data_IF_922068500182
#
_entry.id   IF_922068500182
#
_cell.length_a   1.000
_cell.length_b   1.000
_cell.length_c   1.000
_cell.angle_alpha   90.00
_cell.angle_beta   90.00
_cell.angle_gamma   90.00
#
_symmetry.space_group_name_H-M   'P 1'
#
loop_
_entity.id
_entity.type
_entity.pdbx_description
1 polymer ?
#
# COMPACT_ATOMS: atom_id res chain seq x y z
N UNK A 1 -43.03 8.79 -26.32
CA UNK A 1 -41.49 8.65 -26.37
C UNK A 1 -41.29 8.67 -24.64
N UNK A 2 -40.99 7.13 -24.57
CA UNK A 2 -40.96 6.38 -23.32
C UNK A 2 -39.25 6.43 -23.03
N UNK A 3 -39.21 6.86 -21.95
CA UNK A 3 -37.91 7.30 -21.47
C UNK A 3 -37.70 5.71 -20.75
N UNK A 4 -36.70 4.57 -20.91
CA UNK A 4 -36.03 3.86 -20.52
C UNK A 4 -35.20 4.03 -19.24
N UNK A 5 -35.34 4.51 -18.42
CA UNK A 5 -35.22 4.35 -17.09
C UNK A 5 -34.10 2.73 -17.23
N UNK A 6 -32.94 3.35 -16.95
CA UNK A 6 -32.21 2.34 -16.78
C UNK A 6 -31.22 2.37 -15.59
N UNK A 7 -31.60 1.83 -14.83
CA UNK A 7 -31.29 1.53 -13.58
C UNK A 7 -29.61 0.92 -13.30
N UNK A 8 -28.89 1.34 -13.00
CA UNK A 8 -27.30 1.15 -12.78
C UNK A 8 -27.46 -0.51 -11.94
N UNK A 9 -27.15 -1.36 -12.29
CA UNK A 9 -26.96 -2.78 -11.94
C UNK A 9 -25.70 -2.62 -10.97
N UNK A 10 -25.25 -2.21 -9.73
CA UNK A 10 -24.53 -2.43 -8.80
C UNK A 10 -23.82 -3.79 -9.22
N UNK A 11 -23.03 -3.32 -10.08
CA UNK A 11 -21.64 -4.60 -10.43
C UNK A 11 -21.15 -4.16 -8.91
N UNK A 12 -20.95 -5.88 -8.24
CA UNK A 12 -20.32 -6.21 -7.02
C UNK A 12 -19.07 -6.50 -7.77
N UNK A 13 -17.94 -5.43 -7.24
CA UNK A 13 -16.70 -5.78 -8.27
C UNK A 13 -16.15 -6.77 -7.17
N UNK A 14 -15.26 -7.71 -8.01
CA UNK A 14 -14.65 -8.64 -7.32
C UNK A 14 -13.05 -7.69 -6.88
N UNK A 15 -13.19 -6.33 -7.00
CA UNK A 15 -11.90 -5.58 -6.34
C UNK A 15 -11.89 -5.54 -4.99
N UNK A 16 -13.73 -6.12 -4.28
CA UNK A 16 -13.66 -6.22 -2.77
C UNK A 16 -13.56 -7.36 -2.21
N UNK A 17 -13.20 -8.24 -2.65
CA UNK A 17 -13.21 -9.53 -1.78
C UNK A 17 -11.55 -10.07 -1.87
N UNK A 18 -11.29 -10.56 -0.23
CA UNK A 18 -10.01 -10.71 0.29
C UNK A 18 -9.64 -11.88 -1.09
N UNK A 19 -8.07 -12.08 -0.84
CA UNK A 19 -7.34 -12.57 -1.82
C UNK A 19 -7.06 -14.32 -0.56
N UNK A 20 -7.38 -15.60 -1.83
CA UNK A 20 -7.41 -16.38 -1.05
C UNK A 20 -5.98 -16.97 -0.98
N UNK A 21 -5.74 -17.81 0.46
CA UNK A 21 -3.92 -18.27 0.28
C UNK A 21 -3.64 -19.33 -1.05
N UNK A 22 -3.07 -19.00 -1.71
CA UNK A 22 -2.48 -19.60 -3.39
C UNK A 22 -2.31 -18.01 -4.10
N UNK A 23 -2.91 -17.35 -3.87
CA UNK A 23 -2.91 -15.83 -4.56
C UNK A 23 -1.78 -14.99 -4.09
N UNK A 24 -1.22 -15.24 -3.00
CA UNK A 24 0.31 -14.87 -1.96
C UNK A 24 1.02 -15.37 -1.98
N UNK A 25 2.51 -15.25 -1.14
CA UNK A 25 2.86 -15.77 -0.44
C UNK A 25 2.83 -16.16 0.62
N UNK A 26 3.12 -17.34 1.75
CA UNK A 26 2.64 -16.92 3.11
C UNK A 26 3.03 -16.16 3.82
N UNK A 27 4.04 -15.75 3.76
CA UNK A 27 4.65 -14.38 4.62
C UNK A 27 3.75 -12.91 4.64
N UNK A 28 2.87 -12.97 3.74
CA UNK A 28 2.17 -11.78 3.08
C UNK A 28 0.95 -12.30 4.37
N UNK A 29 0.47 -13.10 4.48
CA UNK A 29 -0.93 -13.24 5.67
C UNK A 29 -0.97 -12.51 6.72
N UNK A 30 0.47 -12.38 7.33
CA UNK A 30 0.63 -11.21 8.27
C UNK A 30 0.21 -9.84 8.17
N UNK A 31 0.09 -9.50 6.39
CA UNK A 31 -0.02 -7.76 6.29
C UNK A 31 -2.04 -8.55 5.76
N UNK A 32 -1.79 -8.83 5.30
CA UNK A 32 -3.37 -9.25 4.87
C UNK A 32 -4.61 -9.60 5.22
N UNK A 33 -4.00 -10.33 6.76
CA UNK A 33 -4.91 -10.75 7.87
C UNK A 33 -5.09 -9.40 8.37
N UNK A 34 -4.96 -8.39 8.56
CA UNK A 34 -4.69 -6.92 9.02
C UNK A 34 -5.88 -6.22 8.42
N UNK A 35 -6.43 -6.30 7.38
CA UNK A 35 -7.30 -5.40 6.46
C UNK A 35 -8.61 -6.13 6.80
N UNK A 36 -9.56 -5.36 7.23
CA UNK A 36 -10.86 -5.55 7.25
C UNK A 36 -12.02 -5.92 7.16
N UNK A 37 -11.78 -4.40 5.53
CA UNK A 37 -12.73 -4.89 4.74
C UNK A 37 -12.60 -5.96 3.84
N UNK A 38 -13.83 -6.03 3.02
CA UNK A 38 -13.65 -6.63 1.72
C UNK A 38 -13.79 -5.72 0.38
N UNK A 39 -13.62 -4.25 0.61
CA UNK A 39 -13.15 -3.19 -0.41
C UNK A 39 -12.04 -2.49 0.13
N UNK A 40 -10.50 -3.27 -1.10
CA UNK A 40 -9.65 -2.50 -0.23
C UNK A 40 -9.43 -0.81 -0.86
N UNK A 41 -10.44 -0.11 -2.30
CA UNK A 41 -10.21 0.56 -2.47
C UNK A 41 -10.85 1.54 -1.06
N UNK A 42 -11.76 1.35 -0.58
CA UNK A 42 -12.37 2.70 0.65
C UNK A 42 -11.46 2.01 1.71
N UNK A 43 -10.47 0.91 2.11
CA UNK A 43 -9.58 1.12 3.06
C UNK A 43 -8.53 1.54 2.71
N UNK A 44 -7.91 1.66 1.59
CA UNK A 44 -6.89 2.53 1.04
C UNK A 44 -7.30 4.22 1.44
N UNK A 45 -8.13 4.06 0.96
CA UNK A 45 -8.67 6.05 1.22
C UNK A 45 -8.82 6.28 2.47
N UNK A 46 -9.23 5.03 3.16
CA UNK A 46 -9.43 5.76 4.87
C UNK A 46 -8.33 6.17 5.61
N UNK A 47 -6.67 5.01 5.01
CA UNK A 47 -6.12 4.74 5.56
C UNK A 47 -4.84 6.17 5.21
N UNK A 48 -5.35 6.79 4.32
CA UNK A 48 -4.81 8.13 3.84
C UNK A 48 -5.21 9.00 4.69
N UNK A 49 -6.18 9.23 4.86
CA UNK A 49 -7.20 10.14 5.76
C UNK A 49 -6.19 9.74 7.65
N UNK A 50 -6.96 8.34 8.01
CA UNK A 50 -6.07 8.54 9.07
C UNK A 50 -4.42 8.51 9.44
N UNK A 51 -3.71 8.58 8.48
CA UNK A 51 -2.05 8.91 8.19
C UNK A 51 -2.14 9.99 8.28
N UNK A 52 -2.80 10.45 7.50
CA UNK A 52 -2.83 12.69 7.57
C UNK A 52 -3.17 13.00 9.09
N UNK A 53 -4.45 12.30 9.55
CA UNK A 53 -4.29 12.86 11.03
C UNK A 53 -3.13 12.42 11.86
N UNK A 54 -2.75 11.16 11.74
CA UNK A 54 -1.59 11.08 12.86
C UNK A 54 -0.30 12.09 12.88
N UNK A 55 -0.49 12.44 11.79
CA UNK A 55 0.81 13.23 11.45
C UNK A 55 0.93 14.67 11.60
N UNK A 56 -0.67 14.83 11.79
CA UNK A 56 -0.93 16.84 11.80
C UNK A 56 -0.24 17.01 12.53
N UNK A 57 0.63 18.27 12.98
CA UNK A 57 1.27 18.21 13.77
C UNK A 57 2.65 18.09 14.40
N UNK A 58 2.92 17.33 13.84
CA UNK A 58 4.05 16.58 14.16
C UNK A 58 5.18 17.43 13.42
N UNK A 59 6.47 17.38 14.76
CA UNK A 59 7.77 18.35 13.71
C UNK A 59 8.48 17.43 13.69
N UNK A 60 9.88 18.28 13.34
CA UNK A 60 11.01 17.68 12.78
C UNK A 60 11.78 16.83 13.53
N UNK A 61 11.38 17.30 15.12
CA UNK A 61 11.98 16.02 16.15
C UNK A 61 11.35 15.11 16.33
N UNK A 62 10.08 15.07 16.39
CA UNK A 62 9.06 13.89 15.98
C UNK A 62 9.68 13.02 14.91
N UNK A 63 9.89 13.49 14.09
CA UNK A 63 10.69 12.59 12.22
C UNK A 63 11.49 12.21 12.82
N UNK A 64 12.36 12.32 13.33
CA UNK A 64 13.70 12.03 13.71
C UNK A 64 13.79 11.16 14.79
N UNK A 65 12.87 10.72 15.90
CA UNK A 65 12.67 10.27 16.60
C UNK A 65 12.55 8.57 16.34
N UNK A 66 13.52 7.91 17.47
CA UNK A 66 13.49 6.26 17.22
C UNK A 66 13.42 5.60 18.44
N UNK A 67 12.10 4.67 18.74
CA UNK A 67 12.10 4.22 19.68
C UNK A 67 13.05 2.85 20.40
N UNK A 68 13.84 2.65 19.50
CA UNK A 68 15.15 2.13 19.86
C UNK A 68 16.77 2.74 19.34
N UNK A 69 17.50 2.39 19.36
CA UNK A 69 18.86 2.43 19.14
C UNK A 69 19.00 2.36 17.38
N UNK A 70 18.51 0.35 17.62
CA UNK A 70 18.78 0.00 15.92
C UNK A 70 17.22 0.11 15.30
N UNK A 71 16.28 1.22 15.39
CA UNK A 71 15.06 1.24 14.92
C UNK A 71 15.10 2.37 13.85
N UNK A 72 14.31 2.16 12.71
CA UNK A 72 13.83 3.17 11.94
C UNK A 72 13.66 4.50 12.74
N UNK A 73 14.31 6.02 11.97
CA UNK A 73 13.82 6.85 12.70
C UNK A 73 11.54 7.22 11.88
N UNK A 74 10.82 7.97 12.36
CA UNK A 74 9.79 7.96 11.60
C UNK A 74 9.93 8.35 10.39
N UNK A 75 10.46 9.39 10.06
CA UNK A 75 10.98 9.76 8.32
C UNK A 75 11.60 8.68 7.70
N UNK A 76 12.51 7.81 8.51
CA UNK A 76 12.88 6.38 7.68
C UNK A 76 11.41 5.21 6.88
N UNK A 77 11.06 5.32 8.51
CA UNK A 77 9.34 4.72 8.16
C UNK A 77 8.27 5.24 6.92
N UNK A 78 8.36 6.46 7.39
CA UNK A 78 7.40 7.43 6.05
C UNK A 78 8.08 7.12 4.66
N UNK A 79 9.29 7.20 4.42
CA UNK A 79 10.44 6.57 3.14
C UNK A 79 10.10 5.02 2.81
N UNK A 80 10.50 4.23 3.42
CA UNK A 80 9.89 2.77 3.60
C UNK A 80 8.48 2.72 2.81
N UNK A 81 7.33 3.42 3.94
CA UNK A 81 6.11 2.89 3.44
C UNK A 81 5.75 3.53 1.79
N UNK A 82 6.56 4.60 1.74
CA UNK A 82 6.48 5.06 0.18
C UNK A 82 6.76 4.47 -0.71
N UNK A 83 8.09 4.07 -0.80
CA UNK A 83 9.08 3.09 -1.16
C UNK A 83 8.40 1.86 -1.83
N UNK A 84 8.00 0.94 -0.75
CA UNK A 84 7.25 -0.19 -0.44
C UNK A 84 6.06 -0.04 -1.79
N UNK A 85 4.98 0.98 -1.79
CA UNK A 85 4.20 1.10 -2.09
C UNK A 85 4.36 1.50 -3.31
N UNK A 86 5.13 2.26 -3.72
CA UNK A 86 5.99 2.11 -5.12
C UNK A 86 6.15 0.59 -5.73
N UNK A 87 6.87 0.00 -5.39
CA UNK A 87 7.25 -1.30 -5.92
C UNK A 87 6.43 -2.17 -5.80
N UNK A 88 5.23 -2.05 -4.94
CA UNK A 88 3.84 -2.83 -5.23
C UNK A 88 2.80 -2.79 -5.93
N UNK A 89 2.86 -1.40 -6.27
CA UNK A 89 1.75 -0.72 -7.43
C UNK A 89 2.64 -0.86 -8.83
N UNK A 90 3.91 -0.82 -9.12
CA UNK A 90 4.70 -0.83 -9.79
C UNK A 90 4.39 -2.46 -10.72
N UNK A 91 4.57 -3.28 -9.84
CA UNK A 91 4.00 -5.00 -9.55
C UNK A 91 2.72 -4.85 -10.04
N UNK A 92 1.24 -4.31 -9.70
CA UNK A 92 0.35 -4.35 -9.79
C UNK A 92 0.05 -3.79 -11.08
N UNK A 93 0.89 -3.02 -11.82
CA UNK A 93 0.44 -2.02 -12.73
C UNK A 93 1.05 -3.21 -14.21
N UNK A 94 2.06 -3.64 -14.17
CA UNK A 94 2.84 -4.77 -15.19
C UNK A 94 2.31 -6.20 -15.38
N UNK A 95 1.40 -6.75 -13.83
CA UNK A 95 0.61 -8.05 -14.35
C UNK A 95 -0.75 -7.50 -14.62
N UNK A 96 -1.25 -6.37 -13.81
CA UNK A 96 -2.66 -6.10 -15.03
C UNK A 96 -3.02 -6.01 -16.28
N UNK A 97 -1.31 -5.59 -17.01
CA UNK A 97 -1.27 -5.61 -18.31
C UNK A 97 -0.67 -6.93 -18.60
N UNK A 98 -0.85 -7.84 -18.07
CA UNK A 98 -0.53 -8.90 -18.60
C UNK A 98 0.72 -9.16 -18.35
N UNK A 99 2.16 -8.09 -18.28
CA UNK A 99 3.19 -8.86 -18.64
C UNK A 99 3.54 -9.66 -17.64
N UNK A 100 4.13 -10.90 -18.40
CA UNK A 100 4.59 -12.28 -17.57
C UNK A 100 6.03 -12.30 -17.10
N UNK A 101 6.92 -11.35 -17.28
CA UNK A 101 7.91 -11.26 -17.15
C UNK A 101 8.11 -10.87 -15.20
N UNK A 102 9.10 -12.04 -15.18
CA UNK A 102 9.16 -11.86 -13.31
C UNK A 102 9.65 -10.72 -13.22
N UNK A 103 9.47 -10.37 -11.56
CA UNK A 103 9.45 -9.59 -11.36
C UNK A 103 10.37 -9.69 -9.93
N UNK A 104 11.75 -8.89 -10.34
CA UNK A 104 12.55 -9.40 -8.46
C UNK A 104 12.21 -9.03 -7.85
N UNK A 105 12.60 -9.27 -6.17
CA UNK A 105 12.86 -9.03 -4.92
C UNK A 105 13.44 -7.58 -4.85
N UNK A 106 13.50 -7.21 -3.54
CA UNK A 106 14.50 -6.02 -3.10
C UNK A 106 14.51 -6.30 -1.55
N UNK A 107 15.81 -5.99 -0.95
CA UNK A 107 15.76 -5.65 0.34
C UNK A 107 15.71 -3.96 1.28
N UNK A 108 14.71 -4.19 1.96
CA UNK A 108 13.88 -3.27 2.68
C UNK A 108 15.19 -2.46 2.99
N UNK A 109 16.10 -3.15 3.91
CA UNK A 109 16.73 -2.56 4.63
C UNK A 109 17.65 -1.53 4.29
N UNK A 110 18.62 -2.24 2.97
CA UNK A 110 19.23 -1.58 2.24
C UNK A 110 18.32 0.18 1.52
N UNK A 111 17.33 -0.70 1.19
CA UNK A 111 16.80 1.32 0.51
C UNK A 111 16.42 1.94 1.62
N UNK A 112 16.10 1.58 2.53
CA UNK A 112 16.39 2.74 4.01
C UNK A 112 17.42 3.46 4.12
N UNK A 113 18.22 2.58 4.38
CA UNK A 113 20.30 3.01 4.65
C UNK A 113 20.24 3.78 3.20
N UNK A 114 20.11 3.30 2.30
CA UNK A 114 20.58 4.28 1.16
C UNK A 114 19.75 5.67 0.40
N UNK A 115 18.65 5.34 1.27
CA UNK A 115 17.32 6.52 0.88
C UNK A 115 17.38 7.80 1.41
N UNK A 116 17.02 9.00 1.31
CA UNK A 116 17.78 10.07 1.54
C UNK A 116 16.75 10.65 2.97
N UNK A 117 15.92 9.74 3.60
CA UNK A 117 14.99 9.86 4.03
C UNK A 117 15.21 10.81 5.75
N UNK A 118 16.08 10.39 5.93
CA UNK A 118 16.91 11.30 7.39
C UNK A 118 16.71 12.75 7.17
N UNK A 119 17.47 12.86 5.87
CA UNK A 119 17.74 14.69 5.71
C UNK A 119 16.64 15.30 4.72
N UNK A 120 15.34 14.52 4.63
CA UNK A 120 14.24 14.99 4.41
C UNK A 120 13.06 15.83 5.12
N UNK A 121 12.68 16.99 4.75
CA UNK A 121 11.68 17.59 5.69
C UNK A 121 10.44 16.62 6.36
N UNK A 122 9.98 16.69 7.38
CA UNK A 122 9.04 15.16 7.39
C UNK A 122 7.59 15.83 6.34
N UNK A 123 7.34 17.12 6.34
CA UNK A 123 6.64 18.02 5.34
C UNK A 123 7.00 16.88 3.76
N UNK A 124 7.53 16.87 3.64
CA UNK A 124 7.88 16.24 1.94
C UNK A 124 7.76 14.84 2.05
N UNK A 125 8.01 14.01 3.17
CA UNK A 125 7.88 12.59 2.79
C UNK A 125 6.61 12.42 3.41
N UNK A 126 5.68 13.38 3.58
CA UNK A 126 4.11 13.76 4.04
C UNK A 126 3.84 13.79 2.82
N UNK A 127 3.47 14.89 2.12
CA UNK A 127 3.20 14.99 0.53
C UNK A 127 3.68 14.20 -0.20
N UNK A 128 5.09 13.55 -0.51
CA UNK A 128 5.40 12.49 -1.12
C UNK A 128 4.25 10.95 -0.82
N UNK A 129 3.69 10.33 0.46
CA UNK A 129 2.88 9.80 0.80
C UNK A 129 1.52 9.89 0.00
N UNK A 130 0.86 11.07 -0.15
CA UNK A 130 -0.07 11.67 -0.49
C UNK A 130 -0.24 11.43 -1.98
N UNK A 131 0.69 11.72 -2.53
CA UNK A 131 1.30 11.36 -4.39
C UNK A 131 1.30 10.02 -4.29
N UNK A 132 1.77 9.14 -3.89
CA UNK A 132 1.69 7.76 -4.16
C UNK A 132 0.66 7.01 -3.76
N UNK A 133 0.00 7.32 -2.88
CA UNK A 133 -1.20 6.96 -2.19
C UNK A 133 -2.51 7.11 -3.61
N UNK A 134 -2.56 8.12 -3.76
CA UNK A 134 -3.24 9.06 -4.88
C UNK A 134 -3.07 8.06 -6.52
N UNK A 135 -1.82 8.22 -6.42
CA UNK A 135 -1.36 7.16 -7.81
C UNK A 135 -1.67 6.06 -7.37
N UNK A 136 -1.41 4.79 -6.47
CA UNK A 136 -2.25 3.91 -6.10
C UNK A 136 -3.07 3.61 -6.21
N UNK A 137 -4.13 4.27 -5.71
CA UNK A 137 -5.81 4.56 -5.71
C UNK A 137 -6.49 4.20 -7.20
N UNK A 138 -6.16 5.48 -7.94
CA UNK A 138 -6.06 5.93 -9.18
C UNK A 138 -5.39 4.49 -9.89
N UNK A 139 -5.13 4.29 -9.83
CA UNK A 139 -4.03 2.76 -10.57
C UNK A 139 -5.61 1.55 -10.34
N UNK A 140 -5.43 1.60 -9.59
CA UNK A 140 -6.47 -0.02 -8.54
C UNK A 140 -8.01 0.14 -9.16
N UNK A 141 -8.56 1.64 -8.88
CA UNK A 141 -9.90 2.34 -9.47
C UNK A 141 -10.08 2.01 -10.94
N UNK A 142 -9.55 2.23 -11.53
CA UNK A 142 -9.60 2.01 -13.28
C UNK A 142 -9.01 0.24 -13.75
N UNK A 143 -8.95 -0.39 -13.05
CA UNK A 143 -8.80 -1.80 -13.45
C UNK A 143 -10.30 -2.41 -13.64
N UNK A 144 -10.34 -3.44 -14.87
CA UNK A 144 -11.61 -4.52 -14.79
C UNK A 144 -11.16 -5.30 -13.75
N UNK A 145 -12.11 -6.77 -13.68
CA UNK A 145 -12.02 -7.77 -13.26
C UNK A 145 -11.06 -8.69 -13.49
N UNK A 146 -10.80 -8.58 -14.86
CA UNK A 146 -9.58 -9.42 -15.73
C UNK A 146 -8.37 -9.00 -15.04
N UNK A 147 -8.12 -7.53 -14.86
CA UNK A 147 -7.30 -6.83 -14.52
C UNK A 147 -6.69 -7.19 -12.50
N UNK A 148 -7.59 -7.19 -11.88
CA UNK A 148 -7.94 -7.89 -10.54
C UNK A 148 -7.87 -9.01 -10.42
N UNK A 149 -7.83 -9.83 -10.87
CA UNK A 149 -8.01 -11.59 -11.19
C UNK A 149 -6.12 -12.10 -11.41
N UNK A 150 -5.91 -10.96 -12.05
CA UNK A 150 -4.40 -11.87 -12.42
C UNK A 150 -3.45 -11.94 -12.10
N UNK A 151 -2.79 -12.47 -12.53
CA UNK A 151 -1.47 -13.46 -11.73
C UNK A 151 -0.53 -13.39 -12.58
N UNK A 152 0.80 -13.03 -11.76
CA UNK A 152 2.30 -12.95 -11.96
C UNK A 152 3.33 -13.30 -11.22
N UNK A 153 4.64 -13.16 -11.19
CA UNK A 153 5.84 -13.65 -10.21
C UNK A 153 6.22 -12.53 -9.97
N UNK A 154 6.07 -12.58 -8.61
CA UNK A 154 7.23 -11.04 -7.99
C UNK A 154 7.95 -11.53 -6.72
N UNK A 155 9.04 -11.34 -6.57
CA UNK A 155 10.31 -12.30 -5.61
C UNK A 155 10.13 -13.89 -5.66
N UNK A 156 9.82 -14.02 -6.70
CA UNK A 156 9.95 -15.89 -7.07
C UNK A 156 8.74 -16.13 -6.61
N UNK A 157 7.78 -15.47 -6.60
CA UNK A 157 6.15 -16.62 -5.63
C UNK A 157 5.13 -15.42 -6.79
N UNK A 158 4.22 -16.47 -7.15
CA UNK A 158 2.63 -16.43 -7.89
C UNK A 158 2.54 -14.85 -6.95
N UNK A 159 1.79 -14.24 -7.60
CA UNK A 159 1.02 -13.26 -6.99
C UNK A 159 -0.42 -12.82 -7.62
N UNK A 160 -1.50 -12.36 -6.98
CA UNK A 160 -2.96 -11.46 -7.94
C UNK A 160 -2.62 -10.10 -7.52
N UNK A 161 -3.24 -9.50 -8.52
CA UNK A 161 -3.09 -8.29 -8.57
C UNK A 161 -4.15 -7.56 -7.24
N UNK A 162 -5.46 -8.45 -7.51
CA UNK A 162 -5.61 -8.30 -5.32
C UNK A 162 -4.69 -8.30 -4.80
N UNK A 163 -3.92 -9.48 -4.33
CA UNK A 163 -3.68 -9.33 -3.78
C UNK A 163 -2.64 -8.33 -3.17
N UNK A 164 -1.94 -8.41 -4.18
CA UNK A 164 -0.75 -6.77 -3.98
C UNK A 164 -1.65 -5.55 -3.62
N UNK A 165 -2.67 -5.24 -3.59
CA UNK A 165 -3.41 -4.26 -3.01
C UNK A 165 -3.98 -4.63 -1.86
N UNK A 166 -3.96 -5.60 -1.11
CA UNK A 166 -4.25 -6.05 0.10
C UNK A 166 -3.03 -5.63 1.10
N UNK A 167 -1.73 -6.33 0.13
CA UNK A 167 -0.18 -6.37 0.86
C UNK A 167 -0.06 -4.63 1.39
N UNK A 168 -0.17 -3.74 0.44
CA UNK A 168 -0.08 -2.39 0.39
C UNK A 168 -0.78 -2.18 1.49
N UNK A 169 -2.34 -2.21 1.33
CA UNK A 169 -2.75 -1.58 2.53
C UNK A 169 -2.82 -2.11 3.90
N UNK A 170 -2.44 -3.78 3.91
CA UNK A 170 -1.98 -4.30 5.20
C UNK A 170 -0.80 -3.84 5.76
N UNK A 171 0.21 -3.47 5.23
CA UNK A 171 1.49 -3.64 5.71
C UNK A 171 1.63 -1.76 5.68
N UNK A 172 0.84 -1.00 5.36
CA UNK A 172 0.47 0.36 6.37
C UNK A 172 -0.26 0.35 7.79
N UNK A 173 -1.03 -0.50 7.25
CA UNK A 173 -1.87 -1.01 9.23
C UNK A 173 -0.95 -1.05 9.85
N UNK A 174 -0.03 -2.35 9.76
CA UNK A 174 1.21 -2.88 10.22
C UNK A 174 2.05 -1.47 10.75
N UNK A 175 2.58 -0.76 10.05
CA UNK A 175 3.68 0.37 10.19
C UNK A 175 2.76 1.41 11.12
N UNK A 176 1.49 1.52 10.94
CA UNK A 176 0.98 2.63 11.14
C UNK A 176 0.67 2.52 12.96
N UNK A 177 0.41 0.59 13.13
CA UNK A 177 0.22 0.55 14.64
C UNK A 177 2.01 0.60 15.20
N UNK A 178 2.87 0.54 14.65
CA UNK A 178 3.76 1.31 15.29
C UNK A 178 4.17 1.98 15.36
N UNK A 179 3.82 2.84 14.28
CA UNK A 179 4.36 4.52 14.94
C UNK A 179 3.10 4.70 15.44
N UNK A 180 1.70 4.36 16.00
CA UNK A 180 0.46 5.12 17.12
C UNK A 180 1.27 4.22 18.17
N UNK A 181 1.78 2.94 18.51
CA UNK A 181 2.45 2.68 19.90
C UNK A 181 3.53 2.45 20.45
N UNK A 182 4.62 3.22 19.54
CA UNK A 182 6.19 3.13 19.83
C UNK A 182 6.89 4.94 19.71
N UNK A 183 6.13 5.22 18.39
CA UNK A 183 6.79 6.74 18.14
C UNK A 183 5.52 7.69 18.85
N UNK A 184 4.50 7.82 19.07
CA UNK A 184 3.82 9.06 19.54
C UNK A 184 2.68 8.56 21.16
N UNK A 185 3.62 8.13 21.73
CA UNK A 185 3.38 7.92 22.89
C UNK A 185 3.15 9.24 23.71
#
# INVERSE_FOLDING_TARGET
>A
MTLIETTPTAMTSTASTRPQPGEYAPYYDRYISLVPANDTLAALEDQRRQMLLLLCGRTEADGDLRYAPDKWSLKEILGHLNDTERIMSYRALRISRGDATPIEGYEQDDYVRNGPFAHLPLADLIEDYIAVRRATISLFRNLDEAGWSRRGIANKNEVTVRALAYIIAGHELHHRRIIEEKYLK
#
